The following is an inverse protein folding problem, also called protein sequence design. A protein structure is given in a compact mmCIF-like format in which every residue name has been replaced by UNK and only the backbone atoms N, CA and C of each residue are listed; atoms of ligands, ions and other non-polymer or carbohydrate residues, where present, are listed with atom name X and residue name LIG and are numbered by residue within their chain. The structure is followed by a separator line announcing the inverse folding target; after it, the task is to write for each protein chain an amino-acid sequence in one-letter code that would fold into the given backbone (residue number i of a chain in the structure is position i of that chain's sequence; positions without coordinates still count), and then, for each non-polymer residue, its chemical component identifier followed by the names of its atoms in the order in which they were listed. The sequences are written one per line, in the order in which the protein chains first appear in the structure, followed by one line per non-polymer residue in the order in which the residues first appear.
data_IF_815927274019
#
_entry.id   IF_815927274019
#
_cell.length_a   1.000
_cell.length_b   1.000
_cell.length_c   1.000
_cell.angle_alpha   90.00
_cell.angle_beta   90.00
_cell.angle_gamma   90.00
#
_symmetry.space_group_name_H-M   'P 1'
#
loop_
_entity.id
_entity.type
_entity.pdbx_description
1 polymer ?
#
# COMPACT_ATOMS: atom_id res chain seq x y z
N UNK A 1 -9.31 -4.45 5.75
CA UNK A 1 -8.94 -2.82 5.70
C UNK A 1 -7.69 -3.21 4.88
N UNK A 2 -7.43 -2.85 3.47
CA UNK A 2 -6.30 -2.62 2.64
C UNK A 2 -5.98 -1.07 2.24
N UNK A 3 -4.70 -0.82 2.90
CA UNK A 3 -3.65 0.00 2.23
C UNK A 3 -3.02 -0.24 1.33
N UNK A 4 -3.45 1.05 0.56
CA UNK A 4 -3.06 1.09 -0.65
C UNK A 4 -1.48 1.42 -0.97
N UNK A 5 -0.92 0.64 -1.44
CA UNK A 5 0.47 1.10 -2.04
C UNK A 5 0.56 2.48 -2.95
N UNK A 6 1.14 3.48 -1.83
CA UNK A 6 2.13 4.40 -2.54
C UNK A 6 3.14 4.71 -2.57
N UNK A 7 4.14 4.82 -3.66
CA UNK A 7 5.60 5.22 -3.14
C UNK A 7 6.32 6.57 -2.62
N UNK A 8 7.41 6.82 -2.39
CA UNK A 8 7.07 7.66 -1.86
C UNK A 8 7.77 9.09 -3.21
N UNK A 9 7.87 8.46 -4.29
CA UNK A 9 8.35 8.90 -5.51
C UNK A 9 6.93 9.67 -6.40
N UNK A 10 6.02 8.84 -6.23
CA UNK A 10 4.41 9.03 -6.59
C UNK A 10 4.26 10.48 -5.69
N UNK A 11 4.14 10.30 -4.54
CA UNK A 11 3.71 11.25 -3.81
C UNK A 11 4.94 12.51 -3.43
N UNK A 12 6.23 12.54 -4.08
CA UNK A 12 6.78 13.74 -4.14
C UNK A 12 6.06 14.65 -5.51
N UNK A 13 6.03 13.51 -6.44
CA UNK A 13 5.59 14.18 -7.92
C UNK A 13 4.54 14.93 -7.95
N UNK A 14 3.49 14.29 -6.62
CA UNK A 14 1.89 14.96 -6.52
C UNK A 14 2.24 16.49 -5.69
N UNK A 15 3.38 16.45 -4.87
CA UNK A 15 3.83 17.80 -4.39
C UNK A 15 4.54 18.96 -4.98
N UNK A 16 5.10 18.25 -5.88
CA UNK A 16 6.23 18.98 -6.53
C UNK A 16 7.10 19.20 -6.01
N UNK A 17 8.05 18.18 -5.16
CA UNK A 17 8.62 17.73 -4.23
C UNK A 17 9.85 16.68 -4.64
N UNK A 18 11.16 17.43 -3.74
CA UNK A 18 11.81 16.26 -4.09
C UNK A 18 11.81 15.10 -3.03
N UNK A 19 11.81 13.73 -3.59
CA UNK A 19 11.62 12.54 -2.81
C UNK A 19 12.46 12.66 -1.11
N UNK A 20 14.12 13.26 -1.33
CA UNK A 20 14.75 13.63 -0.65
C UNK A 20 13.84 14.59 0.12
N UNK A 21 13.71 15.28 0.18
CA UNK A 21 12.52 16.46 1.05
C UNK A 21 11.85 15.96 1.25
N UNK A 22 10.79 14.73 1.39
CA UNK A 22 9.85 14.06 1.96
C UNK A 22 10.27 13.33 2.73
N UNK A 23 11.57 12.52 2.39
CA UNK A 23 11.93 11.23 3.24
C UNK A 23 12.65 11.89 4.37
N UNK A 24 13.03 13.09 4.70
CA UNK A 24 13.55 14.05 5.74
C UNK A 24 12.35 14.68 6.46
N UNK A 25 11.03 15.12 5.78
CA UNK A 25 9.93 15.57 6.22
C UNK A 25 9.10 14.41 7.38
N UNK A 26 9.32 13.62 6.77
CA UNK A 26 9.13 12.18 7.58
C UNK A 26 9.76 11.03 8.71
N UNK A 27 11.05 11.96 8.79
CA UNK A 27 11.99 11.03 9.63
C UNK A 27 11.46 11.94 10.95
N UNK A 28 11.27 10.57 11.40
CA UNK A 28 10.80 10.99 12.92
C UNK A 28 9.13 10.92 13.17
N UNK A 29 8.76 10.94 11.93
CA UNK A 29 6.65 11.08 12.42
C UNK A 29 5.98 9.32 12.28
N UNK A 30 5.27 9.80 13.11
CA UNK A 30 4.48 8.04 13.83
C UNK A 30 3.46 8.35 13.33
N UNK A 31 2.49 7.38 12.56
CA UNK A 31 1.17 7.44 12.68
C UNK A 31 0.55 6.51 14.07
N UNK A 32 -0.03 6.49 14.25
CA UNK A 32 -1.41 5.87 15.49
C UNK A 32 -2.29 5.02 14.52
N UNK A 33 -2.63 4.09 14.75
CA UNK A 33 -3.24 2.59 13.57
C UNK A 33 -4.14 2.13 14.78
N UNK A 34 -5.43 1.54 14.46
CA UNK A 34 -6.07 0.81 15.29
C UNK A 34 -4.86 -1.02 15.52
N UNK A 35 -3.91 -0.83 15.19
CA UNK A 35 -2.97 -2.16 14.67
C UNK A 35 -1.93 -1.41 15.64
N UNK A 36 -1.76 -0.46 16.16
CA UNK A 36 -0.47 0.09 16.82
C UNK A 36 -0.06 1.38 16.01
N UNK A 37 1.26 1.61 16.98
CA UNK A 37 1.96 2.64 16.44
C UNK A 37 2.62 2.31 15.31
N UNK A 38 3.17 2.90 13.82
CA UNK A 38 4.32 2.51 13.02
C UNK A 38 4.51 3.87 12.49
N UNK A 39 6.10 3.64 11.91
CA UNK A 39 6.73 5.23 11.07
C UNK A 39 5.76 5.22 10.29
N UNK A 40 5.69 6.66 10.11
CA UNK A 40 5.00 7.15 9.02
C UNK A 40 5.36 6.94 7.64
N UNK A 41 7.00 6.53 7.43
CA UNK A 41 8.33 6.29 6.51
C UNK A 41 7.44 4.95 6.01
N UNK A 42 6.67 4.11 6.61
CA UNK A 42 6.69 2.61 6.53
C UNK A 42 5.46 2.34 5.26
N UNK A 43 4.26 3.21 5.20
CA UNK A 43 3.43 3.28 4.16
C UNK A 43 3.96 3.62 2.81
N UNK A 44 5.11 4.32 2.77
CA UNK A 44 5.67 4.90 1.61
C UNK A 44 6.79 4.09 1.20
N UNK A 45 6.60 2.44 1.41
CA UNK A 45 8.13 1.74 0.84
C UNK A 45 7.19 1.19 -0.61
N UNK A 46 7.68 1.04 -1.71
CA UNK A 46 7.62 0.60 -2.84
C UNK A 46 6.85 -0.76 -2.49
N UNK A 47 5.47 -1.39 -3.51
CA UNK A 47 4.79 -2.32 -3.05
C UNK A 47 6.18 -2.99 -3.76
N UNK A 48 6.77 -3.88 -2.86
CA UNK A 48 7.73 -5.07 -3.16
C UNK A 48 6.71 -6.09 -4.18
N UNK A 49 6.56 -6.32 -5.51
CA UNK A 49 5.76 -6.59 -6.27
C UNK A 49 5.87 -8.22 -5.92
N UNK A 50 6.25 -8.43 -4.84
CA UNK A 50 5.31 -9.87 -4.41
C UNK A 50 4.31 -9.96 -4.04
N UNK A 51 3.33 -9.33 -4.71
CA UNK A 51 2.24 -10.09 -4.77
C UNK A 51 1.67 -11.65 -4.63
N UNK A 52 1.87 -11.47 -3.23
CA UNK A 52 1.87 -13.23 -2.59
C UNK A 52 0.75 -14.06 -4.03
N UNK A 53 1.51 -14.69 -4.58
CA UNK A 53 0.34 -15.23 -5.78
C UNK A 53 -0.77 -15.93 -5.31
N UNK A 54 -0.53 -16.23 -3.90
CA UNK A 54 -1.36 -16.74 -3.06
C UNK A 54 -3.02 -15.89 -2.80
N UNK A 55 -2.83 -14.69 -2.78
CA UNK A 55 -3.35 -13.54 -2.56
C UNK A 55 -4.33 -13.32 -3.99
N UNK A 56 -3.82 -13.80 -5.05
CA UNK A 56 -4.03 -13.45 -6.23
C UNK A 56 -4.96 -14.57 -6.47
N UNK A 57 -4.94 -15.78 -6.04
CA UNK A 57 -5.44 -16.74 -6.68
C UNK A 57 -6.72 -17.03 -5.25
N UNK A 58 -6.66 -16.39 -4.35
CA UNK A 58 -7.67 -16.36 -3.13
C UNK A 58 -8.52 -15.54 -4.02
N UNK A 59 -8.43 -14.53 -4.39
CA UNK A 59 -9.43 -13.56 -5.03
C UNK A 59 -10.14 -14.03 -6.33
N UNK A 60 -9.24 -14.50 -7.08
CA UNK A 60 -9.54 -15.21 -8.19
C UNK A 60 -10.61 -16.10 -8.21
N UNK A 61 -10.44 -17.18 -6.40
CA UNK A 61 -11.40 -18.08 -6.22
C UNK A 61 -12.74 -17.52 -5.78
N UNK A 62 -12.35 -16.31 -5.04
CA UNK A 62 -13.95 -15.92 -4.42
C UNK A 62 -14.50 -15.04 -5.98
N UNK A 63 -13.89 -14.76 -6.84
CA UNK A 63 -14.59 -14.18 -7.97
C UNK A 63 -15.52 -15.17 -8.70
N UNK A 64 -14.95 -15.90 -9.16
CA UNK A 64 -15.53 -17.73 -9.37
C UNK A 64 -16.40 -18.44 -8.79
N UNK A 65 -16.64 -18.38 -7.15
CA UNK A 65 -17.57 -18.57 -6.34
C UNK A 65 -18.63 -17.86 -6.38
N UNK A 66 -18.39 -16.92 -6.60
CA UNK A 66 -19.65 -15.77 -6.57
C UNK A 66 -19.85 -15.30 -8.12
N UNK A 67 -19.31 -16.03 -9.28
CA UNK A 67 -20.01 -16.19 -10.47
C UNK A 67 -21.38 -16.52 -10.64
N UNK A 68 -22.23 -16.06 -10.74
CA UNK A 68 -24.12 -16.63 -11.47
C UNK A 68 -23.28 -17.47 -12.17
N UNK A 69 -23.94 -18.92 -11.89
CA UNK A 69 -23.44 -20.29 -12.71
C UNK A 69 -24.57 -20.25 -13.46
N UNK A 70 -25.44 -19.64 -13.52
CA UNK A 70 -26.70 -19.80 -14.41
C UNK A 70 -26.72 -18.91 -15.93
N UNK A 71 -25.63 -19.57 -16.70
CA UNK A 71 -26.06 -19.38 -18.76
C UNK A 71 -25.88 -21.03 -19.16
#
# INVERSE_FOLDING_TARGET
SHLKPLTMTEFARQLSVNPSTISRALANKYLESPQGIHQLKFFFTAAVAHTDKRIIFQKIKEIVDNEDKSS
#
